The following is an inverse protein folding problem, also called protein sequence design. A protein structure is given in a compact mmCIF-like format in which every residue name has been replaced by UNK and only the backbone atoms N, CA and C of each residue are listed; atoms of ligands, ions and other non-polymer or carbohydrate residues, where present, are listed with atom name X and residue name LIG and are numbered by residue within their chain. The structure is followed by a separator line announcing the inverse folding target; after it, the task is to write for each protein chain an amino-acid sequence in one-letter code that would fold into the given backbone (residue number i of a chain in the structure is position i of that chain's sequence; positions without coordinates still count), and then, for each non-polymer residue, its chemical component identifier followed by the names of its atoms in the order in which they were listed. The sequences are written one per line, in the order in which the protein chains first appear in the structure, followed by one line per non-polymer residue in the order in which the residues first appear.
data_IF_864464972840
#
_entry.id   IF_864464972840
#
_cell.length_a   1.000
_cell.length_b   1.000
_cell.length_c   1.000
_cell.angle_alpha   90.00
_cell.angle_beta   90.00
_cell.angle_gamma   90.00
#
_symmetry.space_group_name_H-M   'P 1'
#
loop_
_entity.id
_entity.type
_entity.pdbx_description
1 polymer ?
#
# COMPACT_ATOMS: atom_id res chain seq x y z
N UNK A 1 12.45 23.88 -18.36
CA UNK A 1 11.01 23.90 -18.02
C UNK A 1 10.73 22.01 -17.25
N UNK A 2 10.35 21.72 -16.16
CA UNK A 2 10.58 20.26 -16.10
C UNK A 2 9.44 19.76 -17.08
N UNK A 3 9.62 18.37 -16.85
CA UNK A 3 8.79 17.60 -17.68
C UNK A 3 7.59 17.67 -17.23
N UNK A 4 7.37 17.38 -15.70
CA UNK A 4 6.28 17.49 -14.64
C UNK A 4 4.95 18.71 -15.05
N UNK A 5 6.15 19.83 -15.53
CA UNK A 5 5.23 21.50 -15.96
C UNK A 5 4.35 21.17 -17.30
N UNK A 6 4.73 20.49 -18.03
CA UNK A 6 4.80 20.70 -19.57
C UNK A 6 3.09 19.34 -19.76
N UNK A 7 2.27 19.53 -19.60
CA UNK A 7 0.49 18.83 -19.76
C UNK A 7 0.79 18.23 -21.06
N UNK A 8 1.41 18.12 -21.83
CA UNK A 8 1.37 17.59 -23.11
C UNK A 8 2.88 16.43 -22.95
N UNK A 9 3.58 17.11 -22.48
CA UNK A 9 5.33 15.73 -21.99
C UNK A 9 4.33 15.21 -21.03
N UNK A 10 3.86 15.46 -20.24
CA UNK A 10 3.65 14.58 -18.79
C UNK A 10 2.84 13.48 -19.23
N UNK A 11 1.39 14.11 -19.97
CA UNK A 11 0.62 13.16 -20.39
C UNK A 11 0.82 11.92 -21.46
N UNK A 12 2.17 12.59 -22.15
CA UNK A 12 3.28 11.15 -22.97
C UNK A 12 3.72 10.87 -22.61
N UNK A 13 3.94 10.80 -21.08
CA UNK A 13 4.96 9.99 -20.38
C UNK A 13 4.13 9.43 -19.56
N UNK A 14 2.78 9.33 -19.28
CA UNK A 14 2.01 8.48 -18.99
C UNK A 14 0.39 7.54 -19.67
N UNK A 15 1.01 7.07 -20.76
CA UNK A 15 0.14 7.10 -21.88
C UNK A 15 -1.13 5.80 -21.05
N UNK A 16 -1.55 5.61 -20.50
CA UNK A 16 -2.37 4.77 -19.89
C UNK A 16 -3.27 5.63 -18.52
N UNK A 17 -2.49 6.39 -18.02
CA UNK A 17 -3.28 7.44 -16.85
C UNK A 17 -3.26 6.31 -15.59
N UNK A 18 -2.10 6.19 -15.34
CA UNK A 18 -1.72 5.63 -13.94
C UNK A 18 -1.89 7.16 -12.87
N UNK A 19 -1.45 8.07 -13.16
CA UNK A 19 -1.41 9.35 -12.57
C UNK A 19 -3.07 9.46 -11.90
N UNK A 20 -3.95 9.90 -13.28
CA UNK A 20 -5.40 9.59 -13.05
C UNK A 20 -5.79 8.55 -11.80
N UNK A 21 -5.59 7.15 -12.43
CA UNK A 21 -6.09 6.28 -11.66
C UNK A 21 -5.57 6.06 -10.39
N UNK A 22 -4.16 6.72 -10.01
CA UNK A 22 -3.97 7.10 -8.43
C UNK A 22 -4.62 8.38 -7.70
N UNK A 23 -4.79 9.46 -8.68
CA UNK A 23 -5.71 10.75 -7.98
C UNK A 23 -7.01 9.87 -7.65
N UNK A 24 -7.76 9.58 -8.21
CA UNK A 24 -8.99 8.87 -8.12
C UNK A 24 -8.89 8.37 -6.69
N UNK A 25 -8.02 7.99 -5.99
CA UNK A 25 -8.18 7.15 -4.32
C UNK A 25 -9.23 7.44 -3.92
N UNK A 26 -9.45 8.52 -3.64
CA UNK A 26 -10.48 9.04 -2.57
C UNK A 26 -12.10 8.06 -3.07
N UNK A 27 -12.24 8.39 -4.60
CA UNK A 27 -13.59 7.42 -4.89
C UNK A 27 -13.39 5.73 -4.78
N UNK A 28 -12.52 5.40 -5.17
CA UNK A 28 -12.41 4.23 -4.71
C UNK A 28 -12.35 3.36 -3.19
N UNK A 29 -12.10 4.52 -2.41
CA UNK A 29 -12.01 4.06 -1.06
C UNK A 29 -13.48 4.23 -0.59
N UNK A 30 -14.29 5.11 -0.84
CA UNK A 30 -15.58 5.53 -0.34
C UNK A 30 -16.30 4.48 -1.51
N UNK A 31 -16.29 3.91 -2.58
CA UNK A 31 -17.21 2.68 -3.14
C UNK A 31 -16.66 1.55 -2.76
N UNK A 32 -14.96 1.48 -2.21
CA UNK A 32 -14.88 0.22 -2.02
C UNK A 32 -15.67 0.17 -0.98
N UNK A 33 -15.83 1.04 0.29
CA UNK A 33 -16.77 1.01 1.33
C UNK A 33 -17.98 0.48 1.56
N UNK A 34 -18.88 1.00 0.28
CA UNK A 34 -20.14 1.07 -0.08
C UNK A 34 -20.25 -0.42 -0.51
N UNK A 35 -19.45 -1.22 -1.63
CA UNK A 35 -19.18 -2.67 -2.15
C UNK A 35 -19.37 -3.71 -0.65
N UNK A 36 -18.01 -3.60 0.15
CA UNK A 36 -18.16 -4.07 1.60
C UNK A 36 -19.76 -3.98 2.12
N UNK A 37 -20.06 -3.14 2.44
CA UNK A 37 -21.49 -2.91 3.58
C UNK A 37 -22.48 -3.59 2.47
N UNK A 38 -22.27 -3.03 1.14
CA UNK A 38 -23.60 -4.21 0.74
C UNK A 38 -23.17 -5.91 0.19
N UNK A 39 -22.29 -6.43 0.79
CA UNK A 39 -21.40 -8.20 0.48
C UNK A 39 -22.36 -8.74 1.07
N UNK A 40 -22.40 -9.75 0.30
CA UNK A 40 -22.97 -11.44 1.36
C UNK A 40 -21.99 -11.38 1.87
N UNK A 41 -21.99 -11.56 3.09
CA UNK A 41 -20.96 -12.26 4.59
C UNK A 41 -21.79 -13.51 4.64
N UNK A 42 -20.05 -14.13 4.85
CA UNK A 42 -20.18 -15.67 5.59
C UNK A 42 -20.95 -15.77 6.84
N UNK A 43 -21.92 -16.35 7.34
CA UNK A 43 -21.98 -17.02 9.03
C UNK A 43 -20.52 -17.04 9.74
N UNK A 44 -20.11 -16.38 10.66
CA UNK A 44 -19.04 -16.37 11.39
C UNK A 44 -18.79 -17.62 12.25
N UNK A 45 -17.35 -17.52 12.58
CA UNK A 45 -17.68 -18.92 14.08
C UNK A 45 -18.03 -17.90 15.23
N UNK A 46 -18.94 -18.53 16.06
CA UNK A 46 -19.09 -17.52 17.21
C UNK A 46 -18.17 -16.88 18.04
N UNK A 47 -17.23 -16.75 18.09
CA UNK A 47 -15.88 -16.32 18.08
C UNK A 47 -14.72 -16.36 17.18
N UNK A 48 -14.20 -15.84 16.30
CA UNK A 48 -12.84 -15.89 15.14
C UNK A 48 -11.90 -15.58 16.51
N UNK A 49 -11.06 -16.33 16.32
CA UNK A 49 -9.71 -16.45 16.89
C UNK A 49 -8.35 -15.89 15.52
N UNK A 50 -8.25 -15.81 14.59
CA UNK A 50 -7.68 -15.85 13.77
C UNK A 50 -8.38 -14.54 12.80
N UNK A 51 -7.71 -13.48 11.93
CA UNK A 51 -8.40 -12.89 10.55
C UNK A 51 -6.88 -13.60 9.74
N UNK A 52 -7.22 -13.90 8.54
CA UNK A 52 -5.94 -14.39 7.59
C UNK A 52 -6.08 -13.24 6.47
N UNK A 53 -5.42 -12.64 5.87
CA UNK A 53 -5.15 -11.72 4.57
C UNK A 53 -4.49 -12.78 3.93
N UNK A 54 -4.97 -13.33 2.80
CA UNK A 54 -4.39 -14.23 1.30
C UNK A 54 -4.17 -13.38 0.96
N UNK A 55 -2.91 -12.85 0.08
CA UNK A 55 -2.73 -12.11 -1.29
C UNK A 55 -1.52 -12.12 -2.18
N UNK A 56 -1.28 -11.79 -3.21
CA UNK A 56 -0.11 -10.98 -3.65
C UNK A 56 0.13 -10.03 -3.95
N UNK A 57 1.74 -8.84 -3.89
CA UNK A 57 1.81 -7.69 -4.45
C UNK A 57 0.91 -6.60 -3.41
N UNK A 58 0.17 -6.10 -4.79
CA UNK A 58 -0.84 -4.94 -4.56
C UNK A 58 -1.91 -5.53 -3.86
N UNK A 59 -2.18 -6.66 -3.94
CA UNK A 59 -3.69 -7.48 -3.38
C UNK A 59 -3.55 -8.00 -1.66
N UNK A 60 -2.08 -8.08 -1.21
CA UNK A 60 -1.43 -8.39 0.20
C UNK A 60 -1.87 -7.01 0.72
N UNK A 61 -0.67 -6.22 0.34
CA UNK A 61 -0.51 -4.41 0.76
C UNK A 61 -1.74 -4.56 1.61
N UNK A 62 -2.72 -4.38 1.17
CA UNK A 62 -4.24 -3.69 1.78
C UNK A 62 -4.35 -4.42 3.12
N UNK A 63 -3.97 -5.93 3.32
CA UNK A 63 -3.57 -6.66 4.47
C UNK A 63 -3.03 -5.94 5.18
N UNK A 64 -1.43 -6.03 5.02
CA UNK A 64 -0.30 -5.18 5.76
C UNK A 64 -1.33 -3.92 6.20
N UNK A 65 -2.09 -3.10 5.86
CA UNK A 65 -2.11 -1.83 6.24
C UNK A 65 -3.85 -1.83 7.22
N UNK A 66 -4.59 -3.00 7.08
CA UNK A 66 -5.37 -3.55 7.81
C UNK A 66 -4.68 -3.90 9.13
N UNK A 67 -3.93 -4.78 8.96
CA UNK A 67 -2.89 -4.92 10.20
C UNK A 67 -2.38 -3.90 10.99
N UNK A 68 -2.00 -3.14 10.72
CA UNK A 68 -1.43 -2.19 11.30
C UNK A 68 -1.95 -1.06 12.11
N UNK A 69 -2.99 -0.57 10.64
CA UNK A 69 -3.97 0.35 11.45
C UNK A 69 -5.20 0.01 12.27
N UNK A 70 -5.66 -1.58 12.41
CA UNK A 70 -6.47 -2.20 13.70
C UNK A 70 -5.36 -2.67 15.21
N UNK A 71 -4.09 -2.51 14.99
CA UNK A 71 -3.13 -3.61 15.81
C UNK A 71 -3.81 -2.80 17.26
N UNK A 72 -4.05 -1.43 17.80
CA UNK A 72 -4.71 -1.06 18.90
C UNK A 72 -6.07 -1.42 19.20
N UNK A 73 -7.30 -1.40 18.14
CA UNK A 73 -8.29 -1.85 18.60
C UNK A 73 -8.75 -3.35 17.97
N UNK A 74 -8.40 -3.63 17.23
CA UNK A 74 -9.26 -4.98 16.63
C UNK A 74 -7.84 -6.04 17.77
N UNK A 75 -8.86 -7.02 18.65
CA UNK A 75 -8.65 -8.07 19.38
C UNK A 75 -7.85 -9.55 19.03
N UNK A 76 -8.65 -9.73 17.65
CA UNK A 76 -8.16 -10.79 16.35
C UNK A 76 -6.88 -10.67 15.95
N UNK A 77 -5.73 -11.29 16.26
CA UNK A 77 -4.56 -11.17 15.32
C UNK A 77 -4.87 -11.58 14.07
N UNK A 78 -4.40 -10.69 13.12
CA UNK A 78 -4.31 -10.40 11.50
C UNK A 78 -3.02 -10.71 11.41
N UNK A 79 -2.84 -11.73 10.41
CA UNK A 79 -2.05 -12.23 9.25
C UNK A 79 -1.84 -12.25 8.10
N UNK A 80 -1.03 -11.78 7.67
CA UNK A 80 -0.93 -11.24 5.86
C UNK A 80 -0.29 -12.73 5.42
N UNK A 81 -0.76 -13.28 4.80
CA UNK A 81 -0.26 -14.85 3.73
C UNK A 81 -0.27 -14.31 2.89
N UNK A 82 1.53 -14.33 1.69
CA UNK A 82 2.26 -14.03 0.84
C UNK A 82 2.55 -15.09 0.20
N UNK A 83 2.08 -16.22 0.13
CA UNK A 83 2.11 -17.93 -0.36
C UNK A 83 1.37 -18.41 -0.75
N UNK A 84 1.55 -19.57 -1.06
CA UNK A 84 1.04 -20.60 -1.64
C UNK A 84 -0.01 -21.54 -0.20
N UNK A 85 1.09 -21.27 1.00
CA UNK A 85 0.46 -22.60 1.98
C UNK A 85 -0.19 -21.13 3.61
N UNK A 86 -1.26 -21.65 3.89
CA UNK A 86 -2.27 -21.34 4.86
C UNK A 86 -1.61 -21.56 6.25
N UNK A 87 -1.09 -20.56 7.36
CA UNK A 87 -0.40 -21.16 8.39
C UNK A 87 -1.19 -22.43 9.07
N UNK A 88 -0.97 -23.30 9.68
CA UNK A 88 -1.26 -24.31 10.43
C UNK A 88 -2.32 -24.18 11.98
N UNK A 89 -2.31 -22.74 11.95
CA UNK A 89 -3.63 -22.72 12.73
C UNK A 89 -5.35 -22.38 12.15
N UNK A 90 -5.18 -22.30 11.03
CA UNK A 90 -6.36 -21.92 10.07
C UNK A 90 -7.09 -23.15 10.14
N UNK A 91 -7.86 -22.48 10.38
CA UNK A 91 -9.60 -23.78 10.99
C UNK A 91 -10.71 -22.71 11.18
N UNK A 92 -11.77 -24.06 11.65
CA UNK A 92 -12.57 -23.87 12.02
C UNK A 92 -13.50 -22.10 12.77
N UNK A 93 -11.99 -21.89 13.30
CA UNK A 93 -12.20 -20.37 14.33
C UNK A 93 -11.78 -19.25 13.11
N UNK A 94 -11.13 -19.35 12.45
CA UNK A 94 -10.57 -18.59 11.34
C UNK A 94 -11.46 -18.22 10.44
N UNK A 95 -11.41 -16.66 10.03
CA UNK A 95 -11.60 -15.85 9.26
C UNK A 95 -11.00 -15.56 8.08
N UNK A 96 -10.55 -15.93 6.64
CA UNK A 96 -10.03 -15.71 5.48
C UNK A 96 -10.52 -14.86 4.63
N UNK A 97 -9.92 -13.79 4.62
CA UNK A 97 -10.36 -12.98 3.31
C UNK A 97 -9.19 -13.13 2.45
N UNK A 98 -9.60 -13.69 1.31
CA UNK A 98 -8.82 -14.03 -0.13
C UNK A 98 -8.91 -12.70 -1.13
N UNK A 99 -7.86 -12.14 -0.77
CA UNK A 99 -7.51 -10.93 -1.92
C UNK A 99 -6.72 -10.76 -3.24
N UNK A 100 -7.20 -10.89 -4.58
CA UNK A 100 -6.28 -11.10 -5.74
C UNK A 100 -7.38 -10.31 -6.75
N UNK A 101 -7.13 -9.19 -6.78
CA UNK A 101 -7.91 -8.12 -8.28
C UNK A 101 -8.17 -9.23 -9.50
N UNK A 102 -7.23 -9.58 -9.78
CA UNK A 102 -7.21 -10.23 -11.06
C UNK A 102 -8.21 -12.19 -10.98
N UNK A 103 -8.09 -12.11 -9.98
CA UNK A 103 -9.08 -13.39 -9.38
C UNK A 103 -8.55 -14.66 -9.73
N UNK A 104 -7.28 -14.63 -10.04
CA UNK A 104 -6.22 -16.11 -10.99
C UNK A 104 -5.09 -15.99 -10.27
N UNK A 105 -4.79 -15.30 -9.19
CA UNK A 105 -3.20 -15.67 -8.72
C UNK A 105 -3.34 -16.99 -7.68
N UNK A 106 -2.12 -17.65 -8.70
CA UNK A 106 -2.07 -18.94 -8.12
C UNK A 106 -1.84 -19.15 -6.59
N UNK A 107 -1.09 -18.29 -5.69
CA UNK A 107 -1.08 -18.51 -4.59
C UNK A 107 -2.23 -18.42 -3.77
N UNK A 108 -2.93 -17.19 -4.09
CA UNK A 108 -4.30 -17.12 -3.38
C UNK A 108 -5.06 -17.95 -3.67
N UNK A 109 -4.98 -18.67 -4.66
CA UNK A 109 -6.38 -19.55 -5.06
C UNK A 109 -5.88 -21.41 -4.02
N UNK A 110 -4.88 -21.71 -3.96
CA UNK A 110 -3.73 -22.66 -3.75
C UNK A 110 -4.56 -22.66 -1.80
N UNK A 111 -4.28 -20.84 -1.47
CA UNK A 111 -4.23 -20.54 -0.26
C UNK A 111 -6.19 -20.70 0.40
N UNK A 112 -6.49 -19.95 -0.58
CA UNK A 112 -8.40 -20.29 -0.53
C UNK A 112 -9.01 -21.92 -0.50
N UNK A 113 -8.20 -23.05 -1.14
CA UNK A 113 -8.95 -24.01 -0.95
C UNK A 113 -7.92 -24.72 0.04
N UNK A 114 -7.26 -24.18 0.58
CA UNK A 114 -6.46 -25.10 2.25
C UNK A 114 -7.46 -24.62 2.81
N UNK A 115 -7.74 -22.92 3.13
CA UNK A 115 -8.97 -22.35 3.99
C UNK A 115 -10.34 -23.27 4.22
N UNK A 116 -10.73 -23.61 2.85
CA UNK A 116 -12.06 -24.30 2.40
C UNK A 116 -11.87 -25.70 3.05
N UNK A 117 -10.80 -26.61 3.26
CA UNK A 117 -10.56 -27.74 3.50
C UNK A 117 -10.46 -27.64 4.97
N UNK A 118 -9.97 -26.48 5.55
CA UNK A 118 -9.63 -26.69 7.21
C UNK A 118 -10.93 -25.95 7.27
N UNK A 119 -11.98 -25.64 6.91
CA UNK A 119 -13.44 -25.22 7.70
C UNK A 119 -13.54 -23.78 8.06
N UNK A 120 -12.22 -22.64 7.61
CA UNK A 120 -12.38 -21.80 7.58
C UNK A 120 -13.37 -20.71 7.28
N UNK A 121 -13.89 -19.56 7.56
CA UNK A 121 -14.90 -18.36 7.13
C UNK A 121 -14.00 -17.67 6.15
N UNK A 122 -14.96 -17.69 4.98
CA UNK A 122 -14.06 -17.08 3.49
C UNK A 122 -15.28 -15.90 3.24
N UNK A 123 -14.35 -14.88 3.22
CA UNK A 123 -14.63 -13.82 2.39
C UNK A 123 -13.84 -13.06 1.24
N UNK A 124 -14.27 -13.16 -0.17
CA UNK A 124 -13.33 -13.13 -0.96
C UNK A 124 -13.46 -11.61 -1.91
N UNK A 125 -12.17 -10.67 -2.65
CA UNK A 125 -12.61 -9.72 -2.51
C UNK A 125 -11.53 -9.59 -4.39
N UNK A 126 -12.09 -9.66 -5.70
CA UNK A 126 -11.87 -9.59 -6.45
C UNK A 126 -12.44 -9.03 -7.67
N UNK A 127 -11.47 -8.44 -8.83
CA UNK A 127 -12.31 -7.73 -9.98
C UNK A 127 -13.08 -8.75 -10.68
N UNK A 128 -12.84 -9.99 -10.55
CA UNK A 128 -12.70 -11.16 -11.64
C UNK A 128 -12.16 -12.59 -11.22
N UNK A 129 -11.79 -13.22 -12.68
CA UNK A 129 -11.05 -14.77 -12.47
C UNK A 129 -12.08 -15.47 -11.52
N UNK A 130 -11.10 -17.14 -11.14
CA UNK A 130 -11.31 -18.06 -10.42
C UNK A 130 -12.00 -17.42 -9.01
N UNK A 131 -11.24 -16.51 -8.50
CA UNK A 131 -11.96 -16.23 -7.56
C UNK A 131 -13.70 -15.48 -7.13
N UNK A 132 -13.69 -15.09 -8.50
CA UNK A 132 -15.13 -14.24 -8.43
C UNK A 132 -16.29 -15.33 -7.96
N UNK A 133 -16.14 -16.77 -8.56
CA UNK A 133 -16.96 -18.07 -7.81
C UNK A 133 -16.99 -17.24 -6.74
N UNK A 134 -15.88 -17.98 -5.71
CA UNK A 134 -16.06 -17.56 -3.97
C UNK A 134 -16.68 -16.37 -3.80
N UNK A 135 -16.10 -14.94 -4.20
CA UNK A 135 -16.97 -13.70 -3.85
C UNK A 135 -18.15 -13.70 -4.37
N UNK A 136 -19.10 -14.18 -5.34
CA UNK A 136 -19.88 -13.95 -5.27
C UNK A 136 -20.82 -15.19 -4.17
N UNK A 137 -20.52 -15.63 -3.72
CA UNK A 137 -20.92 -17.08 -2.17
C UNK A 137 -21.02 -16.43 -1.54
N UNK A 138 -19.39 -15.29 -1.03
CA UNK A 138 -18.83 -14.85 0.43
C UNK A 138 -17.99 -13.88 -0.17
N UNK A 139 -18.40 -12.01 -0.18
CA UNK A 139 -17.48 -11.48 -0.93
C UNK A 139 -17.97 -10.47 -1.61
N UNK A 140 -17.60 -9.56 -2.57
CA UNK A 140 -17.54 -8.67 -3.23
C UNK A 140 -16.72 -8.72 -4.79
N UNK A 141 -17.74 -8.64 -5.68
CA UNK A 141 -16.84 -8.38 -7.01
C UNK A 141 -16.93 -7.04 -7.50
N UNK A 142 -15.52 -6.18 -7.18
CA UNK A 142 -15.18 -4.88 -7.06
C UNK A 142 -15.06 -4.32 -8.94
N UNK A 143 -14.95 -3.20 -9.26
CA UNK A 143 -14.69 -2.78 -10.62
C UNK A 143 -13.27 -3.08 -10.76
N UNK A 144 -13.44 -3.63 -12.00
CA UNK A 144 -12.18 -4.64 -13.28
C UNK A 144 -11.27 -2.92 -14.00
N UNK A 145 -10.67 -3.64 -14.72
CA UNK A 145 -9.72 -2.71 -15.35
C UNK A 145 -8.63 -1.67 -15.02
N UNK A 146 -8.18 -1.47 -13.96
CA UNK A 146 -7.53 -1.43 -13.64
C UNK A 146 -5.60 -2.24 -13.27
N UNK A 147 -4.59 -1.29 -13.05
CA UNK A 147 -3.50 -2.19 -12.95
C UNK A 147 -3.84 -2.73 -11.02
N UNK A 148 -3.21 -3.42 -10.74
CA UNK A 148 -3.56 -4.17 -9.31
C UNK A 148 -3.08 -3.19 -8.44
N UNK A 149 -2.12 -2.42 -8.38
CA UNK A 149 -1.58 -1.57 -7.52
C UNK A 149 -1.67 -0.67 -7.18
N UNK A 150 -2.70 0.12 -8.52
CA UNK A 150 -3.85 1.45 -8.98
C UNK A 150 -5.26 1.20 -8.18
N UNK A 151 -5.42 -0.30 -7.40
CA UNK A 151 -6.36 -0.31 -7.22
C UNK A 151 -7.05 -0.73 -5.67
N UNK A 152 -6.52 -0.31 -4.97
CA UNK A 152 -6.06 -0.49 -3.33
C UNK A 152 -7.21 0.00 -2.51
N UNK A 153 -7.80 0.53 -2.99
CA UNK A 153 -8.98 1.32 -2.48
C UNK A 153 -10.44 0.50 -2.33
N UNK A 154 -10.49 -0.16 -3.35
CA UNK A 154 -11.52 -1.56 -3.82
C UNK A 154 -10.92 -2.69 -2.95
N UNK A 155 -9.72 -2.99 -3.11
CA UNK A 155 -8.84 -4.44 -2.33
C UNK A 155 -9.04 -3.78 -0.88
N UNK A 156 -8.70 -2.96 -0.29
CA UNK A 156 -8.55 -2.74 1.11
C UNK A 156 -10.24 -2.01 1.75
N UNK A 157 -10.94 -1.71 1.18
CA UNK A 157 -12.12 -1.04 2.28
C UNK A 157 -12.98 -1.90 2.01
N UNK A 158 -13.80 -3.23 0.66
CA UNK A 158 -14.29 -4.47 1.49
C UNK A 158 -14.10 -5.18 2.33
N UNK A 159 -12.46 -5.29 2.85
CA UNK A 159 -12.29 -6.29 3.51
C UNK A 159 -12.47 -5.17 5.26
N UNK A 160 -12.09 -4.09 5.43
CA UNK A 160 -12.75 -2.78 6.20
C UNK A 160 -13.84 -3.16 6.52
N UNK A 161 -14.93 -2.85 6.09
CA UNK A 161 -16.19 -2.84 5.68
C UNK A 161 -16.95 -3.92 6.09
N UNK A 162 -16.26 -5.39 6.03
CA UNK A 162 -16.91 -6.53 6.20
C UNK A 162 -17.21 -6.68 7.79
N UNK A 163 -15.51 -6.41 8.25
CA UNK A 163 -15.17 -6.34 9.53
C UNK A 163 -15.95 -5.32 10.80
N UNK A 164 -16.61 -4.25 9.97
CA UNK A 164 -16.84 -3.62 10.66
C UNK A 164 -18.70 -4.04 10.99
N UNK A 165 -19.31 -4.21 9.36
CA UNK A 165 -20.65 -5.15 9.65
C UNK A 165 -20.33 -6.29 10.33
N UNK A 166 -19.17 -7.22 11.03
CA UNK A 166 -19.44 -8.50 11.89
C UNK A 166 -18.89 -8.13 13.18
N UNK A 167 -18.81 -6.60 13.30
CA UNK A 167 -18.77 -6.16 14.86
C UNK A 167 -17.34 -6.28 15.29
N UNK A 168 -16.47 -6.59 14.32
CA UNK A 168 -14.98 -6.84 14.90
C UNK A 168 -14.35 -5.94 15.22
N UNK A 169 -14.65 -4.93 15.16
CA UNK A 169 -13.92 -3.80 15.14
C UNK A 169 -15.09 -2.48 15.33
N UNK A 170 -14.53 -1.65 15.95
CA UNK A 170 -15.82 -0.32 16.42
C UNK A 170 -16.17 0.27 14.83
N UNK A 171 -17.00 1.17 14.84
CA UNK A 171 -17.56 1.57 13.61
C UNK A 171 -16.51 2.81 12.56
N UNK A 172 -16.18 2.77 11.96
CA UNK A 172 -15.53 2.94 10.55
C UNK A 172 -15.92 4.16 9.90
N UNK A 173 -17.22 4.23 9.43
CA UNK A 173 -17.26 5.25 8.62
C UNK A 173 -17.53 6.60 8.70
N UNK A 174 -17.34 7.43 9.71
CA UNK A 174 -16.45 8.56 9.60
C UNK A 174 -15.25 8.34 9.37
N UNK A 175 -14.51 7.45 9.68
CA UNK A 175 -13.11 7.48 9.77
C UNK A 175 -12.50 7.41 8.24
N UNK A 176 -13.50 6.91 7.68
CA UNK A 176 -13.57 6.37 6.22
C UNK A 176 -13.82 7.93 5.30
N UNK A 177 -15.00 8.57 5.57
CA UNK A 177 -15.09 9.55 5.55
C UNK A 177 -13.61 10.54 5.03
N UNK A 178 -13.50 10.66 6.23
CA UNK A 178 -12.23 11.71 6.17
C UNK A 178 -11.20 11.58 5.79
N UNK A 179 -11.02 10.38 5.90
CA UNK A 179 -9.60 9.87 5.08
C UNK A 179 -10.20 9.92 3.65
N UNK A 180 -11.19 10.11 3.06
CA UNK A 180 -11.56 10.33 1.96
C UNK A 180 -11.42 11.92 1.41
N UNK A 181 -11.71 12.69 1.82
CA UNK A 181 -11.81 14.14 1.74
C UNK A 181 -10.37 14.49 1.74
N UNK A 182 -9.63 13.81 3.34
CA UNK A 182 -7.90 14.49 3.28
C UNK A 182 -7.27 13.50 1.64
N UNK A 183 -8.03 12.83 1.44
CA UNK A 183 -6.95 12.07 -0.05
C UNK A 183 -7.62 13.25 -1.03
N UNK A 184 -8.61 13.63 -1.12
CA UNK A 184 -9.21 14.81 -1.96
C UNK A 184 -8.33 16.29 -1.79
N UNK A 185 -8.06 16.79 -0.80
CA UNK A 185 -6.89 17.86 -0.52
C UNK A 185 -5.52 17.12 -1.14
N UNK A 186 -4.84 16.27 -0.52
CA UNK A 186 -3.64 15.54 -1.12
C UNK A 186 -3.69 15.72 -2.62
N UNK A 187 -4.43 15.36 -3.36
CA UNK A 187 -4.84 15.09 -4.49
C UNK A 187 -4.54 16.40 -5.56
N UNK A 188 -5.46 17.30 -4.88
CA UNK A 188 -5.38 18.91 -5.36
C UNK A 188 -4.44 19.21 -4.90
N UNK A 189 -3.03 19.40 -3.95
CA UNK A 189 -2.32 19.55 -3.92
C UNK A 189 -1.20 19.23 -4.68
N UNK A 190 -1.29 17.74 -4.93
CA UNK A 190 -0.53 17.10 -5.45
C UNK A 190 -0.32 16.51 -6.55
N UNK A 191 -1.52 16.78 -7.39
CA UNK A 191 -2.37 16.89 -8.94
C UNK A 191 -1.31 17.50 -10.06
N UNK A 192 -1.52 17.01 -11.42
CA UNK A 192 -0.72 17.43 -12.23
C UNK A 192 -0.28 18.90 -12.82
N UNK A 193 -1.66 19.26 -12.58
CA UNK A 193 -1.54 21.06 -12.74
C UNK A 193 -0.75 21.85 -11.59
N UNK A 194 -0.72 21.53 -10.69
CA UNK A 194 0.13 22.41 -9.68
C UNK A 194 1.81 21.94 -10.57
N UNK A 195 1.88 23.10 -10.62
CA UNK A 195 3.44 23.51 -11.01
C UNK A 195 4.08 22.80 -9.91
N UNK A 196 5.85 22.39 -10.30
CA UNK A 196 6.43 21.86 -9.15
C UNK A 196 7.41 22.00 -7.95
N UNK A 197 7.19 23.12 -8.38
CA UNK A 197 7.53 24.30 -7.06
C UNK A 197 6.70 24.50 -5.91
N UNK A 198 5.55 24.04 -6.54
CA UNK A 198 4.24 23.80 -5.44
C UNK A 198 4.05 22.62 -4.99
N UNK A 199 4.45 21.82 -5.77
CA UNK A 199 3.55 20.33 -5.40
C UNK A 199 5.06 19.80 -5.11
N UNK A 200 4.25 18.91 -3.94
CA UNK A 200 5.04 18.11 -2.68
C UNK A 200 5.54 16.84 -3.40
N UNK A 201 4.49 16.02 -4.06
CA UNK A 201 4.96 15.11 -4.62
C UNK A 201 6.47 15.21 -5.87
N UNK A 202 6.01 16.49 -6.86
CA UNK A 202 6.82 16.77 -8.27
C UNK A 202 8.12 16.55 -7.02
N UNK A 203 8.01 17.77 -6.16
CA UNK A 203 9.53 17.94 -5.83
C UNK A 203 10.49 17.01 -5.27
N UNK A 204 9.64 16.02 -4.45
CA UNK A 204 10.37 14.99 -4.39
C UNK A 204 10.65 14.11 -4.99
N UNK A 205 10.04 13.70 -5.81
CA UNK A 205 10.47 12.97 -7.13
C UNK A 205 11.54 13.33 -7.92
N UNK A 206 11.77 14.86 -8.08
CA UNK A 206 13.08 15.57 -8.42
C UNK A 206 13.97 15.32 -8.18
N UNK A 207 14.04 15.42 -6.32
CA UNK A 207 15.26 15.45 -5.59
C UNK A 207 15.66 13.62 -5.76
N UNK A 208 14.83 12.91 -5.69
CA UNK A 208 14.63 11.23 -5.71
C UNK A 208 15.78 10.79 -7.01
N UNK A 209 15.62 11.76 -8.32
CA UNK A 209 15.42 11.33 -9.80
C UNK A 209 17.56 11.04 -9.89
N UNK A 210 17.89 10.10 -10.49
CA UNK A 210 18.76 9.22 -10.38
C UNK A 210 19.44 8.85 -8.75
N UNK A 211 18.71 8.53 -7.99
CA UNK A 211 18.52 8.27 -6.76
C UNK A 211 18.14 7.04 -6.18
N UNK A 212 18.65 5.56 -4.83
CA UNK A 212 18.10 4.47 -4.66
C UNK A 212 17.13 5.34 -3.83
N UNK A 213 15.91 5.18 -3.76
CA UNK A 213 15.14 5.36 -2.62
C UNK A 213 15.21 4.43 -1.20
N UNK A 214 15.32 5.05 0.51
CA UNK A 214 15.25 4.09 1.44
C UNK A 214 14.22 4.57 1.95
N UNK A 215 13.19 4.23 1.83
CA UNK A 215 11.47 4.56 3.01
C UNK A 215 11.59 4.48 4.28
N UNK A 216 11.67 4.84 5.45
CA UNK A 216 11.69 4.45 6.37
C UNK A 216 10.48 5.20 7.52
N UNK A 217 9.63 4.19 7.73
CA UNK A 217 8.53 4.00 8.54
C UNK A 217 9.07 4.83 10.23
N UNK A 218 8.67 5.80 10.57
CA UNK A 218 8.33 6.46 12.26
C UNK A 218 8.25 5.11 13.17
N UNK A 219 7.34 4.15 12.56
CA UNK A 219 6.76 3.29 13.37
C UNK A 219 6.06 2.25 12.73
N UNK A 220 5.96 1.31 13.69
CA UNK A 220 5.60 -0.34 13.06
C UNK A 220 4.60 -0.23 12.09
N UNK A 221 3.41 0.76 12.74
CA UNK A 221 2.21 0.80 11.60
C UNK A 221 2.14 1.23 10.72
N UNK A 222 3.36 2.07 10.20
CA UNK A 222 3.70 2.57 9.51
C UNK A 222 3.99 1.65 7.95
N UNK A 223 4.68 0.58 8.63
CA UNK A 223 6.02 -0.48 7.56
C UNK A 223 5.19 -0.78 6.64
N UNK A 224 3.50 -0.93 6.18
CA UNK A 224 3.17 -1.24 5.20
C UNK A 224 3.10 -0.17 4.14
N UNK A 225 2.93 1.14 4.82
CA UNK A 225 2.90 2.10 4.05
C UNK A 225 4.61 2.54 3.16
N UNK A 226 5.79 2.30 3.69
CA UNK A 226 6.46 1.90 3.54
C UNK A 226 7.23 1.36 2.44
N UNK A 227 6.67 -0.14 2.85
CA UNK A 227 7.12 -1.29 1.78
C UNK A 227 6.20 -0.60 0.52
N UNK A 228 4.98 -0.20 0.78
CA UNK A 228 4.28 0.00 -0.62
C UNK A 228 4.84 1.05 -1.14
N UNK A 229 5.54 1.99 -1.11
CA UNK A 229 6.06 3.45 -1.19
C UNK A 229 7.34 2.06 -2.21
N UNK A 230 8.41 1.46 -1.46
CA UNK A 230 9.19 0.72 -2.22
C UNK A 230 8.77 0.18 -3.08
N UNK A 231 7.55 -0.94 -3.43
CA UNK A 231 7.07 -1.33 -4.06
C UNK A 231 6.40 -0.39 -5.28
N UNK A 232 6.43 0.83 -5.17
CA UNK A 232 5.81 1.63 -6.10
C UNK A 232 6.85 2.43 -6.83
N UNK A 233 7.75 2.59 -6.29
CA UNK A 233 9.31 2.86 -6.83
C UNK A 233 9.35 1.88 -7.87
N UNK A 234 9.48 0.60 -7.70
CA UNK A 234 10.20 -0.97 -7.95
C UNK A 234 8.95 -0.65 -9.30
N UNK A 235 7.76 -0.62 -9.38
CA UNK A 235 6.42 -0.77 -10.25
C UNK A 235 6.04 0.57 -11.24
N UNK A 236 5.96 1.47 -11.09
CA UNK A 236 5.91 2.32 -11.56
C UNK A 236 6.94 3.15 -12.26
N UNK A 237 8.20 3.56 -11.14
CA UNK A 237 9.36 4.08 -11.83
C UNK A 237 10.38 3.26 -12.20
N UNK A 238 10.33 2.13 -12.54
CA UNK A 238 11.61 1.34 -12.68
C UNK A 238 12.68 1.44 -12.46
N UNK A 239 12.72 1.52 -10.92
CA UNK A 239 13.66 2.02 -9.84
C UNK A 239 13.43 1.27 -8.59
N UNK A 240 14.94 0.86 -8.43
CA UNK A 240 15.42 -0.04 -6.83
C UNK A 240 15.23 0.75 -5.68
N UNK A 241 14.45 -0.07 -4.86
CA UNK A 241 14.11 1.21 -3.72
C UNK A 241 14.01 0.05 -2.32
N UNK A 242 14.55 0.49 -1.30
CA UNK A 242 14.69 -0.10 0.00
C UNK A 242 13.34 0.45 1.28
N UNK A 243 13.16 -0.41 1.85
CA UNK A 243 12.33 0.24 3.30
C UNK A 243 12.76 -0.64 4.59
N UNK A 244 12.34 -0.03 5.56
CA UNK A 244 12.70 -0.75 7.22
C UNK A 244 11.79 0.39 7.79
N UNK A 245 11.75 0.11 9.27
CA UNK A 245 11.09 0.74 10.13
C UNK A 245 11.97 0.85 11.88
N UNK A 246 11.51 2.38 12.49
CA UNK A 246 11.72 2.66 13.71
C UNK A 246 11.07 1.83 14.08
N UNK A 247 11.71 1.14 15.80
CA UNK A 247 13.03 1.46 16.20
C UNK A 247 13.74 0.48 15.88
N UNK A 248 13.42 -0.63 14.97
CA UNK A 248 14.04 -1.56 14.60
C UNK A 248 15.37 -1.54 13.66
N UNK A 249 15.18 -0.59 12.39
CA UNK A 249 16.47 0.04 11.92
C UNK A 249 17.51 0.36 12.46
N UNK A 250 17.25 0.95 13.98
CA UNK A 250 18.34 1.69 14.60
C UNK A 250 19.37 0.34 15.33
N UNK A 251 19.09 -0.73 15.41
CA UNK A 251 19.72 -2.09 16.09
C UNK A 251 20.22 -2.48 14.47
N UNK A 252 20.13 -2.68 13.24
CA UNK A 252 20.73 -3.54 12.63
C UNK A 252 21.09 -2.05 10.81
N UNK A 253 20.65 -1.59 10.48
CA UNK A 253 20.14 -0.66 9.28
C UNK A 253 21.01 -0.15 9.33
N UNK A 254 21.00 0.59 10.19
CA UNK A 254 22.04 1.94 10.90
C UNK A 254 23.35 2.16 10.54
N UNK A 255 23.72 0.78 10.90
CA UNK A 255 25.49 0.57 10.53
C UNK A 255 25.73 0.13 9.26
N UNK A 256 24.98 -0.20 8.19
CA UNK A 256 25.45 -0.22 7.18
C UNK A 256 25.33 1.33 6.22
N UNK A 257 24.74 2.15 6.98
CA UNK A 257 25.34 3.41 6.51
C UNK A 257 26.46 3.70 6.53
N UNK A 258 27.82 2.94 7.17
CA UNK A 258 29.07 2.98 7.19
C UNK A 258 29.72 2.65 5.86
N UNK A 259 28.61 2.65 4.94
CA UNK A 259 29.50 2.55 3.41
C UNK A 259 30.60 3.55 2.93
N UNK A 260 31.21 2.94 1.52
CA UNK A 260 31.91 4.10 1.46
C UNK A 260 30.85 5.04 0.51
N UNK A 261 31.35 6.39 1.26
CA UNK A 261 30.14 7.57 -0.05
C UNK A 261 29.78 7.24 -1.21
N UNK A 262 30.67 7.06 -1.73
CA UNK A 262 30.17 6.64 -3.75
C UNK A 262 28.99 5.67 -3.70
N UNK A 263 28.99 4.88 -2.73
CA UNK A 263 27.55 3.69 -2.69
C UNK A 263 26.63 4.90 -1.67
N UNK A 264 26.39 5.27 -0.64
CA UNK A 264 25.62 5.96 0.58
C UNK A 264 25.09 7.00 -0.20
N UNK A 265 26.17 7.78 -0.97
CA UNK A 265 25.64 8.97 -1.71
C UNK A 265 24.51 8.60 -3.09
N UNK A 266 24.53 7.73 -3.50
CA UNK A 266 24.11 7.00 -4.75
C UNK A 266 22.04 6.71 -3.52
N UNK A 267 21.81 6.55 -2.34
CA UNK A 267 20.65 6.41 -1.61
C UNK A 267 20.42 7.86 -1.32
N UNK A 268 18.93 7.93 -1.59
CA UNK A 268 18.33 8.91 -0.65
C UNK A 268 16.97 8.32 0.61
N UNK A 269 16.93 8.98 1.40
CA UNK A 269 16.06 8.63 2.85
C UNK A 269 14.90 9.59 2.82
N UNK A 270 13.71 8.20 2.67
CA UNK A 270 12.57 9.11 2.66
C UNK A 270 12.04 8.80 4.08
N UNK A 271 11.70 9.86 5.24
CA UNK A 271 10.95 9.09 6.41
C UNK A 271 9.76 9.50 6.33
N UNK A 272 9.31 8.81 6.84
CA UNK A 272 7.64 8.88 7.08
C UNK A 272 7.49 8.92 8.45
N UNK A 273 6.57 10.09 8.56
CA UNK A 273 5.69 10.73 10.26
C UNK A 273 4.40 10.47 10.11
N UNK A 274 3.51 9.97 10.76
CA UNK A 274 2.43 10.39 11.14
C UNK A 274 2.03 11.34 11.40
N UNK A 275 3.26 11.99 12.52
CA UNK A 275 2.66 13.28 13.09
C UNK A 275 2.05 13.82 14.69
N UNK A 276 1.88 12.40 14.99
CA UNK A 276 1.60 12.00 16.60
C UNK A 276 2.53 10.86 17.33
N UNK A 277 3.69 10.93 16.45
CA UNK A 277 5.25 10.22 17.34
C UNK A 277 5.18 10.26 18.20
N UNK A 278 5.64 9.42 19.53
CA UNK A 278 6.09 9.65 20.77
C UNK A 278 7.49 10.98 20.65
N UNK A 279 7.29 11.41 21.64
CA UNK A 279 8.80 12.18 21.50
C UNK A 279 10.20 11.40 21.76
N UNK A 280 10.54 9.95 22.05
CA UNK A 280 11.39 8.89 22.01
C UNK A 280 11.66 8.41 20.36
N UNK A 281 10.31 8.50 19.81
CA UNK A 281 10.58 8.18 18.44
C UNK A 281 11.10 9.37 17.48
N UNK A 282 10.78 10.41 17.76
CA UNK A 282 11.28 11.96 16.82
C UNK A 282 12.56 12.33 17.43
N UNK A 283 12.99 11.46 18.58
CA UNK A 283 14.40 11.68 18.94
C UNK A 283 15.61 10.53 17.89
N UNK A 284 14.69 9.52 17.90
CA UNK A 284 15.42 8.84 17.28
C UNK A 284 15.80 8.92 16.11
N UNK A 285 14.54 9.07 15.27
CA UNK A 285 14.50 9.71 13.66
C UNK A 285 15.67 10.88 13.22
N UNK A 286 15.34 12.13 14.52
CA UNK A 286 17.02 12.97 14.26
C UNK A 286 18.26 12.58 14.59
N UNK A 287 18.70 11.87 15.67
CA UNK A 287 19.96 11.17 15.76
C UNK A 287 20.03 10.42 14.61
N UNK A 288 18.85 9.59 14.31
CA UNK A 288 19.74 8.45 13.22
C UNK A 288 20.05 9.26 11.39
N UNK A 289 19.39 10.53 11.81
CA UNK A 289 19.46 11.22 10.70
C UNK A 289 20.75 12.58 10.78
N UNK A 290 21.35 12.20 11.65
CA UNK A 290 22.23 13.10 11.83
C UNK A 290 23.64 12.79 12.13
N UNK A 291 23.42 11.33 12.86
CA UNK A 291 24.92 10.46 13.10
C UNK A 291 25.01 9.64 11.72
N UNK A 292 24.00 9.06 11.14
CA UNK A 292 24.00 7.94 10.32
C UNK A 292 23.77 8.19 8.90
N UNK A 293 22.87 9.10 8.69
CA UNK A 293 22.40 9.21 7.49
C UNK A 293 22.75 10.24 6.92
N UNK A 294 24.13 11.26 7.32
CA UNK A 294 24.73 12.13 6.59
C UNK A 294 25.29 11.75 5.25
N UNK A 295 25.89 10.41 4.87
CA UNK A 295 26.54 10.30 3.78
C UNK A 295 25.42 9.99 2.39
N UNK A 296 23.90 9.98 2.76
CA UNK A 296 23.00 9.75 1.98
C UNK A 296 23.32 11.27 1.21
N UNK A 297 22.43 10.91 -0.14
CA UNK A 297 22.06 12.25 -1.46
C UNK A 297 21.43 13.43 -0.75
N UNK A 298 20.76 12.60 0.24
CA UNK A 298 19.10 13.79 0.92
C UNK A 298 18.41 12.83 2.17
N UNK A 299 17.87 13.97 3.01
CA UNK A 299 17.43 12.98 3.83
C UNK A 299 15.96 13.86 3.67
N UNK A 300 14.80 13.07 3.78
CA UNK A 300 13.70 14.11 3.30
C UNK A 300 12.38 13.49 4.17
N UNK A 301 11.59 14.13 5.03
CA UNK A 301 10.39 14.30 5.76
C UNK A 301 8.84 14.11 5.14
N UNK A 302 8.57 13.15 5.05
CA UNK A 302 6.94 13.33 4.43
C UNK A 302 5.82 12.88 5.69
N UNK A 303 4.88 13.27 6.23
CA UNK A 303 4.29 13.83 6.82
C UNK A 303 2.87 13.50 6.82
N UNK A 304 2.57 12.89 7.63
CA UNK A 304 1.12 12.20 7.60
C UNK A 304 0.17 13.43 7.55
N UNK A 305 -1.51 13.17 6.95
CA UNK A 305 -2.16 14.59 6.92
C UNK A 305 -3.75 13.80 7.50
N UNK A 306 -4.10 14.65 7.81
CA UNK A 306 -5.55 13.86 8.69
C UNK A 306 -5.54 13.86 10.09
N UNK A 307 -6.60 13.86 10.69
CA UNK A 307 -7.16 13.94 12.45
C UNK A 307 -7.41 12.45 12.65
N UNK A 308 -7.47 11.25 11.78
CA UNK A 308 -7.98 10.34 11.66
C UNK A 308 -6.72 9.38 11.19
N UNK A 309 -6.73 8.23 12.13
CA UNK A 309 -5.86 6.81 11.97
C UNK A 309 -5.56 7.10 10.56
N UNK A 310 -6.58 6.47 9.97
CA UNK A 310 -7.36 5.88 8.71
C UNK A 310 -6.42 7.06 7.91
N UNK A 311 -7.19 8.15 8.04
CA UNK A 311 -6.30 9.62 6.79
C UNK A 311 -5.02 9.68 6.83
N UNK A 312 -4.29 9.36 8.08
CA UNK A 312 -2.88 9.67 7.99
C UNK A 312 -2.63 8.43 7.21
N UNK A 313 -2.75 7.07 7.81
CA UNK A 313 -2.25 6.27 7.07
C UNK A 313 -2.47 6.67 5.58
N UNK A 314 -3.20 6.91 4.89
CA UNK A 314 -3.82 7.00 3.75
C UNK A 314 -3.19 7.77 2.52
N UNK A 315 -3.06 8.54 3.46
CA UNK A 315 -2.28 10.09 2.64
C UNK A 315 -1.28 9.86 2.57
N UNK A 316 -0.02 9.21 3.32
CA UNK A 316 1.39 8.78 3.35
C UNK A 316 1.05 7.75 1.65
N UNK A 317 -0.19 7.09 1.63
CA UNK A 317 -0.12 5.84 0.19
C UNK A 317 0.03 6.87 -0.27
N UNK A 318 -1.36 7.67 -0.49
CA UNK A 318 -1.30 8.27 -1.95
C UNK A 318 0.03 9.11 -2.22
N UNK A 319 0.71 10.25 -1.64
CA UNK A 319 1.50 10.54 -1.65
C UNK A 319 2.47 9.71 -2.10
N UNK A 320 3.11 8.70 -1.60
CA UNK A 320 3.84 7.71 -2.53
C UNK A 320 3.94 7.37 -3.69
N UNK A 321 2.56 7.25 -4.26
CA UNK A 321 2.17 6.54 -5.15
C UNK A 321 1.89 7.96 -6.59
N UNK A 322 1.62 8.86 -5.97
CA UNK A 322 2.03 9.97 -6.79
C UNK A 322 3.34 10.80 -7.19
N UNK A 323 4.50 10.44 -5.94
CA UNK A 323 5.74 10.50 -6.51
C UNK A 323 6.56 9.39 -6.72
N UNK A 324 6.00 8.24 -6.95
CA UNK A 324 6.92 7.42 -8.01
C UNK A 324 6.19 7.36 -9.19
N UNK A 325 5.51 7.71 -9.89
CA UNK A 325 4.48 8.44 -11.03
C UNK A 325 5.69 9.32 -11.41
N UNK A 326 5.28 10.39 -11.11
CA UNK A 326 6.59 11.69 -10.99
C UNK A 326 7.84 11.19 -11.28
N UNK A 327 8.36 10.44 -11.13
CA UNK A 327 9.54 10.08 -10.89
C UNK A 327 9.83 9.02 -12.11
N UNK A 328 8.65 8.32 -12.32
CA UNK A 328 8.80 7.69 -13.67
C UNK A 328 8.53 8.50 -15.17
N UNK A 329 7.98 9.35 -14.57
CA UNK A 329 7.82 10.47 -15.78
C UNK A 329 8.82 11.30 -16.17
N UNK A 330 9.68 11.62 -14.62
CA UNK A 330 10.88 12.00 -15.20
C UNK A 330 12.13 11.32 -15.75
N UNK A 331 11.89 10.03 -15.44
CA UNK A 331 12.88 8.90 -16.03
C UNK A 331 13.09 8.79 -17.46
N UNK A 332 11.64 8.88 -18.12
CA UNK A 332 11.06 9.11 -19.09
C UNK A 332 10.52 7.52 -19.49
N UNK A 333 10.05 7.23 -18.65
CA UNK A 333 10.11 5.41 -18.34
C UNK A 333 8.60 5.03 -18.08
N UNK A 334 7.49 4.57 -19.18
CA UNK A 334 5.94 4.44 -18.97
C UNK A 334 5.68 3.50 -17.50
N UNK A 335 4.98 4.12 -16.70
CA UNK A 335 4.55 3.74 -15.09
C UNK A 335 3.54 2.65 -15.31
N UNK A 336 3.08 2.19 -16.19
CA UNK A 336 1.75 0.93 -16.06
C UNK A 336 2.65 0.36 -16.68
N UNK A 337 3.36 -0.44 -17.46
CA UNK A 337 3.32 -1.76 -17.70
C UNK A 337 4.60 -2.34 -16.78
N UNK A 338 4.52 -3.85 -16.64
CA UNK A 338 5.02 -4.83 -15.86
C UNK A 338 5.85 -5.81 -16.54
N UNK A 339 6.05 -5.49 -17.57
CA UNK A 339 6.92 -6.34 -18.10
C UNK A 339 7.50 -7.67 -17.84
N UNK A 340 8.72 -7.47 -16.70
CA UNK A 340 9.14 -8.44 -16.41
C UNK A 340 8.48 -9.35 -15.75
N UNK A 341 7.49 -9.16 -14.65
CA UNK A 341 6.59 -9.82 -13.64
C UNK A 341 5.89 -10.53 -14.98
N UNK A 342 5.18 -10.15 -16.28
CA UNK A 342 4.51 -10.70 -17.34
C UNK A 342 5.49 -11.88 -17.88
N UNK A 343 6.58 -11.39 -18.15
CA UNK A 343 7.49 -12.85 -18.85
C UNK A 343 7.73 -13.53 -18.16
N UNK A 344 7.69 -13.20 -16.66
CA UNK A 344 7.68 -14.33 -15.24
C UNK A 344 6.39 -15.46 -15.51
N UNK A 345 5.28 -14.83 -15.51
CA UNK A 345 4.52 -15.29 -15.08
C UNK A 345 3.71 -16.25 -16.78
N UNK A 346 4.36 -15.91 -17.93
CA UNK A 346 3.72 -16.64 -18.86
C UNK A 346 4.77 -17.76 -18.83
N UNK A 347 6.12 -17.40 -18.88
CA UNK A 347 7.36 -18.90 -18.62
C UNK A 347 6.76 -19.84 -17.66
N UNK A 348 5.84 -19.53 -16.73
CA UNK A 348 5.38 -20.10 -15.01
C UNK A 348 4.49 -20.94 -15.90
N UNK A 349 3.61 -20.50 -17.06
CA UNK A 349 2.40 -21.31 -17.48
C UNK A 349 3.01 -22.20 -18.55
N UNK A 350 3.91 -21.99 -18.93
CA UNK A 350 4.81 -22.96 -20.40
C UNK A 350 4.81 -24.20 -19.61
#
# INVERSE_FOLDING_TARGET
MSVLDDQVKLAAADPAGMLETALGFARQIRDGWRLGGAARLPSLPRRPEHLVVCGMGGSAIGGDLLAGYLAPTCSIPITVVRGYEVPAFVGPRSLVIAVSYSGSTEETLAAVAQAERAGAALFAVTSGGQLAEAARRSGVVVPGGLAPRAALGYLLMPALAALDHWGLIEPHGREVEEAAGVLEEVAAEAGPRIGASRNPAKRLAELLLGKIPAVYASSPWLEAAARRWKCQFNENSKTLAAWDAFPELNHNETVGWGAPPEIAGLVAVVVLLDGTEPARILRRVQLTSDLAFHPASGVHQVRARGAGRLARLLSLVLMGDLVSIYLACLRGVDPTPVEIIDAIKQRLRA
#
